data_IF_878103014867
#
_entry.id   IF_878103014867
#
_cell.length_a   1.000
_cell.length_b   1.000
_cell.length_c   1.000
_cell.angle_alpha   90.00
_cell.angle_beta   90.00
_cell.angle_gamma   90.00
#
_symmetry.space_group_name_H-M   'P 1'
#
loop_
_entity.id
_entity.type
_entity.pdbx_description
1 polymer ?
#
# COMPACT_ATOMS: atom_id res chain seq x y z
N UNK A 1 26.18 46.10 42.91
CA UNK A 1 26.39 46.28 41.66
C UNK A 1 25.78 45.36 41.14
N UNK A 2 24.61 45.00 40.61
CA UNK A 2 24.02 43.54 39.83
C UNK A 2 24.52 43.51 38.64
N UNK A 3 25.07 42.58 37.58
CA UNK A 3 24.26 41.76 36.88
C UNK A 3 24.95 40.46 36.47
N UNK A 4 24.13 39.44 36.29
CA UNK A 4 24.04 38.29 35.57
C UNK A 4 24.90 37.09 35.33
N UNK A 5 24.77 36.35 35.95
CA UNK A 5 25.16 34.86 35.06
C UNK A 5 24.39 34.84 33.78
N UNK A 6 24.83 34.00 32.46
CA UNK A 6 23.74 33.09 32.01
C UNK A 6 24.71 32.27 31.57
N UNK A 7 24.60 31.26 31.89
CA UNK A 7 25.23 29.79 31.44
C UNK A 7 24.32 29.41 30.27
N UNK A 8 25.01 29.23 28.91
CA UNK A 8 24.01 29.11 28.04
C UNK A 8 24.26 27.58 27.19
N UNK A 9 24.38 27.11 27.83
CA UNK A 9 24.08 25.58 27.29
C UNK A 9 22.56 25.27 27.21
N UNK A 10 22.53 24.42 26.11
CA UNK A 10 21.25 23.89 25.57
C UNK A 10 20.24 24.83 24.81
N UNK A 11 19.75 25.04 23.55
CA UNK A 11 19.23 23.76 22.85
C UNK A 11 18.74 23.87 21.54
N UNK A 12 19.82 22.88 20.67
CA UNK A 12 19.67 22.52 19.55
C UNK A 12 19.58 21.37 19.07
N UNK A 13 18.33 20.78 19.48
CA UNK A 13 18.15 19.20 19.11
C UNK A 13 16.58 18.90 19.10
N UNK A 14 15.81 19.80 18.95
CA UNK A 14 14.15 19.98 18.45
C UNK A 14 13.57 19.87 17.34
N UNK A 15 14.38 20.31 16.43
CA UNK A 15 13.64 20.65 14.94
C UNK A 15 13.12 19.75 14.00
N UNK A 16 14.01 18.39 14.22
CA UNK A 16 14.21 17.58 13.14
C UNK A 16 12.78 16.57 13.16
N UNK A 17 12.73 16.60 14.27
CA UNK A 17 11.60 15.21 14.14
C UNK A 17 10.21 15.51 14.43
N UNK A 18 9.99 17.26 14.69
CA UNK A 18 8.09 17.64 14.45
C UNK A 18 7.68 17.65 12.74
N UNK A 19 8.85 18.03 12.45
CA UNK A 19 8.90 17.93 10.63
C UNK A 19 8.34 16.39 10.16
N UNK A 20 9.16 15.40 10.55
CA UNK A 20 8.61 13.85 9.99
C UNK A 20 7.21 13.40 11.02
N UNK A 21 7.25 14.40 11.90
CA UNK A 21 5.75 13.74 12.81
C UNK A 21 4.68 14.54 12.22
N UNK A 22 4.96 15.50 11.59
CA UNK A 22 3.65 16.56 10.65
C UNK A 22 3.30 15.50 9.51
N UNK A 23 4.68 15.55 8.51
CA UNK A 23 4.40 14.64 7.32
C UNK A 23 3.62 13.52 7.32
N UNK A 24 3.63 12.84 8.87
CA UNK A 24 3.57 11.38 8.78
C UNK A 24 1.44 11.52 9.18
N UNK A 25 1.36 12.44 9.96
CA UNK A 25 -0.32 12.76 10.58
C UNK A 25 -1.10 13.20 9.17
N UNK A 26 -0.37 13.80 8.49
CA UNK A 26 -0.97 14.40 6.72
C UNK A 26 -1.55 12.85 6.38
N UNK A 27 -0.51 12.25 6.22
CA UNK A 27 -0.61 10.94 4.92
C UNK A 27 -1.73 10.01 6.20
N UNK A 28 -1.27 9.65 6.88
CA UNK A 28 -2.38 8.98 8.51
C UNK A 28 -3.75 9.40 7.81
N UNK A 29 -4.06 11.05 8.27
CA UNK A 29 -5.37 11.33 7.88
C UNK A 29 -6.12 11.51 6.53
N UNK A 30 -5.51 11.63 5.16
CA UNK A 30 -5.53 11.28 3.91
C UNK A 30 -5.73 9.35 3.39
N UNK A 31 -5.00 8.95 4.36
CA UNK A 31 -5.34 7.19 3.90
C UNK A 31 -6.76 7.12 4.44
N UNK A 32 -7.04 7.67 6.33
CA UNK A 32 -8.15 6.99 6.78
C UNK A 32 -9.48 7.94 5.68
N UNK A 33 -9.51 9.48 4.74
CA UNK A 33 -10.13 9.81 3.89
C UNK A 33 -10.49 9.26 2.95
N UNK A 34 -9.25 8.33 2.24
CA UNK A 34 -9.49 7.45 1.23
C UNK A 34 -10.30 6.02 1.37
N UNK A 35 -10.04 5.47 2.57
CA UNK A 35 -9.90 3.86 3.06
C UNK A 35 -11.63 4.30 3.22
N UNK A 36 -12.52 5.47 3.72
CA UNK A 36 -13.73 5.62 4.07
C UNK A 36 -14.42 5.96 2.66
N UNK A 37 -13.86 6.28 1.30
CA UNK A 37 -14.51 6.64 0.59
C UNK A 37 -14.69 6.14 -0.30
N UNK A 38 -13.56 4.60 -0.39
CA UNK A 38 -13.12 3.87 -1.52
C UNK A 38 -13.44 2.36 -0.94
N UNK A 39 -13.83 1.51 -1.84
CA UNK A 39 -13.91 0.10 -1.76
C UNK A 39 -12.20 -0.92 -2.09
N UNK A 40 -12.12 -1.27 -1.01
CA UNK A 40 -10.48 -1.58 -1.04
C UNK A 40 -10.24 -2.87 -0.95
N UNK A 41 -11.99 -3.24 -1.17
CA UNK A 41 -11.85 -4.97 -1.93
C UNK A 41 -10.78 -5.39 -3.39
N UNK A 42 -10.74 -4.46 -4.32
CA UNK A 42 -9.93 -4.73 -5.14
C UNK A 42 -8.29 -5.41 -4.99
N UNK A 43 -7.92 -4.52 -3.53
CA UNK A 43 -6.49 -4.49 -3.16
C UNK A 43 -6.24 -6.33 -2.52
N UNK A 44 -7.44 -6.45 -2.23
CA UNK A 44 -7.16 -7.90 -1.00
C UNK A 44 -6.26 -9.15 -1.57
N UNK A 45 -5.91 -8.89 -2.80
CA UNK A 45 -4.78 -10.35 -3.38
C UNK A 45 -3.81 -9.19 -3.79
N UNK A 46 -3.85 -7.82 -3.85
CA UNK A 46 -3.02 -7.26 -4.68
C UNK A 46 -1.64 -7.16 -3.82
N UNK A 47 -0.40 -7.12 -4.27
CA UNK A 47 0.85 -6.91 -3.77
C UNK A 47 1.74 -5.91 -5.05
N UNK A 48 1.67 -4.09 -4.49
CA UNK A 48 2.23 -3.56 -5.20
C UNK A 48 3.65 -3.44 -4.49
N UNK A 49 4.96 -3.03 -5.26
CA UNK A 49 6.54 -2.89 -4.65
C UNK A 49 6.71 -1.90 -5.28
N UNK A 50 7.89 -0.60 -5.14
CA UNK A 50 8.55 -0.11 -6.18
C UNK A 50 9.27 -1.04 -6.36
N UNK A 51 10.38 -1.18 -7.63
CA UNK A 51 11.50 -1.67 -7.85
C UNK A 51 12.65 -1.11 -7.19
N UNK A 52 12.67 -0.52 -7.08
CA UNK A 52 14.35 0.45 -6.30
C UNK A 52 13.58 1.85 -6.35
N UNK A 53 14.16 2.77 -5.36
CA UNK A 53 14.00 4.31 -5.18
C UNK A 53 15.76 4.87 -5.11
N UNK A 54 15.88 4.69 -7.10
CA UNK A 54 16.68 5.83 -7.28
C UNK A 54 16.38 7.73 -7.91
N UNK A 55 16.36 8.22 -7.08
CA UNK A 55 15.90 9.74 -7.49
C UNK A 55 16.19 10.54 -9.03
N UNK A 56 16.49 8.98 -9.78
CA UNK A 56 16.69 9.50 -11.27
C UNK A 56 15.65 8.85 -12.00
N UNK A 57 14.65 8.15 -11.67
CA UNK A 57 13.39 7.26 -12.38
C UNK A 57 12.39 7.38 -11.73
N UNK A 58 11.47 8.85 -12.62
CA UNK A 58 10.35 8.91 -12.51
C UNK A 58 8.99 8.34 -13.23
N UNK A 59 9.72 6.47 -13.29
CA UNK A 59 8.72 5.89 -14.04
C UNK A 59 8.73 5.01 -13.30
N UNK A 60 7.82 4.91 -11.91
CA UNK A 60 6.54 4.44 -11.60
C UNK A 60 6.41 2.60 -11.55
N UNK A 61 6.25 2.03 -10.26
CA UNK A 61 5.77 0.67 -9.91
C UNK A 61 6.56 -0.39 -11.33
N UNK A 62 7.17 -1.06 -10.70
CA UNK A 62 7.54 -2.43 -11.29
C UNK A 62 7.59 -3.84 -11.08
N UNK A 63 6.22 -3.85 -10.14
CA UNK A 63 5.91 -5.26 -9.15
C UNK A 63 4.47 -5.08 -8.83
N UNK A 64 3.55 -5.35 -10.24
CA UNK A 64 2.18 -5.28 -9.38
C UNK A 64 1.78 -6.87 -9.40
N UNK A 65 1.54 -7.03 -8.62
CA UNK A 65 1.31 -8.85 -8.59
C UNK A 65 -0.15 -9.57 -8.08
N UNK A 66 -1.06 -10.02 -8.81
CA UNK A 66 -2.32 -10.57 -7.83
C UNK A 66 -1.99 -12.14 -7.78
N UNK A 67 -2.68 -12.34 -6.72
CA UNK A 67 -2.79 -14.19 -6.54
C UNK A 67 -4.61 -13.84 -6.46
N UNK A 68 -4.76 -15.42 -7.19
CA UNK A 68 -5.95 -15.89 -7.45
C UNK A 68 -5.43 -17.66 -7.59
N UNK A 69 -6.32 -18.56 -6.79
CA UNK A 69 -6.55 -19.55 -7.02
C UNK A 69 -4.57 -20.34 -6.15
N UNK A 70 -4.40 -19.73 -5.24
CA UNK A 70 -2.75 -19.76 -4.86
C UNK A 70 -2.04 -19.78 -5.89
N UNK A 71 -1.97 -19.79 -6.65
CA UNK A 71 -1.14 -18.81 -8.14
C UNK A 71 -0.67 -17.46 -7.96
N UNK A 72 0.26 -16.97 -8.40
CA UNK A 72 0.87 -15.44 -8.10
C UNK A 72 0.75 -15.05 -9.67
N UNK A 73 0.05 -13.92 -10.62
CA UNK A 73 0.40 -13.43 -11.00
C UNK A 73 0.91 -11.86 -11.42
N UNK A 74 1.41 -11.82 -12.34
CA UNK A 74 1.98 -10.94 -12.96
C UNK A 74 1.15 -10.01 -13.62
N UNK A 75 0.71 -8.91 -13.56
CA UNK A 75 -0.64 -8.28 -14.24
C UNK A 75 0.23 -6.65 -14.67
N UNK A 76 0.09 -6.42 -16.04
CA UNK A 76 1.09 -5.12 -16.47
C UNK A 76 0.50 -3.63 -16.20
N UNK A 77 1.11 -2.49 -15.71
CA UNK A 77 0.85 -1.46 -15.79
C UNK A 77 0.35 -1.13 -17.53
N UNK A 78 -0.63 -0.09 -17.63
CA UNK A 78 -0.73 0.24 -19.02
C UNK A 78 -0.28 1.47 -19.03
N UNK A 79 -0.19 2.10 -20.78
CA UNK A 79 -0.02 3.21 -21.19
C UNK A 79 -0.62 3.47 -22.46
N UNK A 80 -1.80 4.10 -22.66
CA UNK A 80 -3.57 4.23 -23.19
C UNK A 80 -3.49 2.38 -23.00
N UNK A 81 -3.79 1.73 -24.41
CA UNK A 81 -3.96 0.21 -24.37
C UNK A 81 -2.38 -0.63 -24.68
N UNK A 82 -1.09 0.20 -24.54
CA UNK A 82 -0.23 -0.90 -24.43
C UNK A 82 0.38 -1.32 -23.04
N UNK A 83 0.51 -1.95 -22.59
CA UNK A 83 1.48 -2.62 -21.63
C UNK A 83 2.76 -1.76 -21.10
N UNK A 84 2.76 -1.20 -20.37
CA UNK A 84 3.94 -0.51 -20.05
C UNK A 84 5.48 -1.55 -20.18
N UNK A 85 5.28 -2.26 -20.46
CA UNK A 85 6.50 -3.20 -20.90
C UNK A 85 6.14 -4.31 -22.03
N UNK A 86 7.40 -4.54 -22.96
CA UNK A 86 7.22 -5.29 -24.07
C UNK A 86 7.33 -6.80 -23.81
N UNK A 87 7.83 -7.03 -22.65
CA UNK A 87 7.87 -8.47 -22.71
C UNK A 87 7.43 -9.34 -21.95
N UNK A 88 7.48 -10.79 -22.09
CA UNK A 88 7.06 -12.23 -21.88
C UNK A 88 6.79 -11.93 -20.11
N UNK A 89 6.90 -10.77 -19.30
CA UNK A 89 6.97 -10.88 -17.57
C UNK A 89 5.69 -10.74 -17.04
N UNK A 90 4.21 -11.14 -17.80
CA UNK A 90 3.35 -10.47 -17.63
C UNK A 90 2.30 -11.62 -17.48
N UNK A 91 1.35 -12.40 -16.85
CA UNK A 91 0.84 -13.16 -16.46
C UNK A 91 -0.28 -12.86 -16.94
N UNK A 92 -0.75 -12.40 -17.98
CA UNK A 92 -2.10 -11.54 -18.02
C UNK A 92 -2.80 -12.61 -18.85
N UNK A 93 -2.56 -13.50 -19.82
CA UNK A 93 -3.90 -13.85 -20.14
C UNK A 93 -3.96 -14.95 -19.23
N UNK A 94 -3.13 -15.87 -18.80
CA UNK A 94 -3.02 -16.96 -17.71
C UNK A 94 -4.33 -16.54 -16.70
N UNK A 95 -4.19 -15.45 -16.25
CA UNK A 95 -5.05 -15.20 -14.95
C UNK A 95 -6.49 -14.75 -15.87
N UNK A 96 -6.45 -14.12 -16.65
CA UNK A 96 -8.04 -14.07 -17.40
C UNK A 96 -8.70 -15.05 -17.81
N UNK A 97 -7.93 -16.48 -18.50
CA UNK A 97 -8.43 -17.94 -18.38
C UNK A 97 -8.85 -17.93 -17.33
N UNK A 98 -8.23 -18.12 -15.79
CA UNK A 98 -9.02 -18.68 -14.72
C UNK A 98 -10.13 -17.45 -14.30
N UNK A 99 -11.07 -16.94 -15.11
CA UNK A 99 -11.93 -15.86 -15.14
C UNK A 99 -12.71 -16.02 -16.37
N UNK A 100 -12.46 -17.28 -17.01
CA UNK A 100 -13.06 -17.76 -17.78
C UNK A 100 -13.20 -16.81 -19.40
N UNK A 101 -12.38 -15.69 -19.35
CA UNK A 101 -11.97 -14.93 -20.41
C UNK A 101 -11.01 -15.32 -21.48
N UNK A 102 -11.13 -15.88 -22.41
CA UNK A 102 -10.04 -16.38 -23.31
C UNK A 102 -9.74 -16.01 -24.75
N UNK A 103 -10.49 -14.56 -24.82
CA UNK A 103 -10.25 -14.07 -26.02
C UNK A 103 -9.18 -12.89 -25.85
N UNK A 104 -7.98 -12.88 -26.43
CA UNK A 104 -7.01 -11.93 -26.21
C UNK A 104 -7.04 -10.50 -25.90
N UNK A 105 -7.70 -10.12 -27.09
CA UNK A 105 -8.41 -8.57 -26.88
C UNK A 105 -8.84 -7.91 -25.76
N UNK A 106 -10.43 -9.02 -25.49
CA UNK A 106 -11.16 -8.93 -24.01
C UNK A 106 -10.44 -9.07 -22.95
N UNK A 107 -9.43 -10.09 -22.78
CA UNK A 107 -8.00 -9.92 -22.01
C UNK A 107 -6.99 -8.60 -21.56
N UNK A 108 -6.62 -8.03 -22.62
CA UNK A 108 -6.08 -6.48 -22.96
C UNK A 108 -6.98 -5.47 -22.08
N UNK A 109 -8.51 -5.36 -22.56
CA UNK A 109 -9.27 -4.34 -22.41
C UNK A 109 -9.55 -4.55 -20.43
N UNK A 110 -10.11 -6.23 -20.45
CA UNK A 110 -10.24 -6.08 -19.03
C UNK A 110 -9.13 -5.73 -17.68
N UNK A 111 -7.82 -6.31 -18.29
CA UNK A 111 -6.64 -6.35 -17.83
C UNK A 111 -6.08 -4.89 -17.58
N UNK A 112 -6.17 -3.88 -18.38
CA UNK A 112 -6.33 -2.23 -18.31
C UNK A 112 -7.34 -1.75 -17.62
N UNK A 113 -8.82 -1.69 -17.49
CA UNK A 113 -9.70 -1.73 -16.55
C UNK A 113 -9.32 -1.63 -15.23
N UNK A 114 -9.06 -3.10 -14.94
CA UNK A 114 -8.26 -3.29 -13.51
C UNK A 114 -7.06 -3.01 -12.84
N UNK A 115 -6.12 -2.99 -13.80
CA UNK A 115 -4.72 -2.44 -13.46
C UNK A 115 -5.13 -0.76 -13.56
N UNK A 116 -5.72 0.17 -13.97
CA UNK A 116 -6.18 1.63 -13.56
C UNK A 116 -7.32 1.55 -12.72
N UNK A 117 -7.54 0.34 -12.00
CA UNK A 117 -8.21 0.83 -10.87
C UNK A 117 -7.61 0.68 -9.85
N UNK A 118 -6.62 -0.30 -9.75
CA UNK A 118 -5.48 -0.59 -8.45
C UNK A 118 -4.65 0.78 -9.00
N UNK A 119 -4.25 0.60 -9.72
CA UNK A 119 -3.09 2.00 -9.77
C UNK A 119 -3.47 3.21 -9.58
N UNK A 120 -4.38 3.68 -9.97
CA UNK A 120 -5.84 4.42 -9.11
C UNK A 120 -5.47 5.08 -7.84
N UNK A 121 -6.05 4.10 -6.85
CA UNK A 121 -5.64 3.22 -5.81
C UNK A 121 -4.47 3.81 -4.98
N UNK A 122 -3.79 3.23 -5.78
CA UNK A 122 -2.52 3.44 -5.17
C UNK A 122 -2.25 4.86 -5.21
N UNK A 123 -2.05 5.45 -6.13
CA UNK A 123 -1.70 6.83 -6.44
C UNK A 123 -2.32 7.87 -5.68
N UNK A 124 -3.72 7.36 -5.23
CA UNK A 124 -4.33 8.42 -4.39
C UNK A 124 -4.38 8.21 -3.07
N UNK A 125 -3.82 7.09 -2.54
CA UNK A 125 -3.21 6.91 -1.00
C UNK A 125 -1.85 7.03 -0.99
N UNK A 126 -1.03 7.63 -1.88
CA UNK A 126 0.45 7.94 -1.79
C UNK A 126 1.37 6.96 -0.82
N UNK A 127 0.92 5.49 -0.57
CA UNK A 127 1.88 5.01 0.13
C UNK A 127 2.87 4.62 -0.43
N UNK A 128 3.89 3.81 -0.40
CA UNK A 128 5.39 3.10 -0.61
C UNK A 128 4.79 2.14 -1.34
N UNK A 129 4.41 1.05 -0.37
CA UNK A 129 4.08 -0.31 -0.58
C UNK A 129 2.53 -0.67 -0.51
N UNK A 130 1.68 -1.49 -0.98
CA UNK A 130 0.61 -2.69 -0.91
C UNK A 130 1.09 -3.69 -0.81
N UNK A 131 0.22 -4.64 0.41
CA UNK A 131 0.56 -5.65 0.54
C UNK A 131 -0.86 -6.36 1.22
N UNK A 132 -1.79 -6.75 0.11
CA UNK A 132 -2.72 -7.43 0.25
C UNK A 132 -2.71 -9.11 0.20
N UNK A 133 -3.39 -9.98 0.90
CA UNK A 133 -3.50 -11.35 0.23
C UNK A 133 -2.29 -12.29 0.00
N UNK A 134 -0.97 -11.52 0.80
CA UNK A 134 -0.05 -12.61 1.30
C UNK A 134 -0.72 -13.87 1.48
N UNK A 135 0.01 -15.21 1.68
CA UNK A 135 -0.46 -16.54 1.62
C UNK A 135 -1.12 -16.46 2.66
N UNK A 136 -1.17 -16.17 4.31
CA UNK A 136 -1.62 -15.78 5.32
C UNK A 136 -2.41 -14.87 5.96
N UNK A 137 -2.47 -13.96 5.00
CA UNK A 137 -2.77 -12.51 5.91
C UNK A 137 -4.61 -12.51 5.64
N UNK A 138 -5.33 -13.04 4.84
CA UNK A 138 -6.76 -12.91 4.25
C UNK A 138 -7.58 -12.07 4.24
N UNK A 139 -8.21 -11.08 3.67
CA UNK A 139 -8.52 -9.77 3.78
C UNK A 139 -8.28 -8.60 3.85
N UNK A 140 -7.16 -8.54 4.28
CA UNK A 140 -6.26 -7.17 5.00
C UNK A 140 -5.32 -7.04 3.92
N UNK A 141 -5.29 -5.56 4.01
CA UNK A 141 -4.63 -4.78 3.25
C UNK A 141 -3.57 -4.24 4.20
N UNK A 142 -2.07 -4.48 3.81
CA UNK A 142 -1.34 -3.30 4.87
C UNK A 142 -0.52 -2.62 3.75
N UNK A 143 -0.76 -1.01 4.09
CA UNK A 143 -0.15 0.00 3.70
C UNK A 143 1.54 0.49 4.34
N UNK A 144 2.22 0.31 3.80
CA UNK A 144 3.44 0.75 4.17
C UNK A 144 3.77 2.15 3.76
N UNK A 145 4.53 3.23 4.74
CA UNK A 145 4.86 4.10 4.57
C UNK A 145 6.12 4.37 3.97
N UNK A 146 7.01 5.73 3.82
CA UNK A 146 8.07 6.19 3.04
C UNK A 146 8.69 6.09 4.74
N UNK A 147 8.72 6.21 5.65
CA UNK A 147 9.49 5.91 6.90
C UNK A 147 9.06 4.70 7.58
N UNK A 148 9.03 3.75 6.84
CA UNK A 148 8.25 1.95 7.55
C UNK A 148 7.87 2.07 7.70
N UNK A 149 6.67 2.84 8.57
CA UNK A 149 5.43 3.08 9.23
C UNK A 149 4.27 1.93 8.87
N UNK A 150 3.40 0.94 9.16
CA UNK A 150 2.43 0.00 8.69
C UNK A 150 1.13 0.68 8.74
N UNK A 151 0.33 0.81 7.91
CA UNK A 151 -0.98 0.97 8.09
C UNK A 151 -1.73 0.04 8.01
N UNK A 152 -2.75 -0.68 8.69
CA UNK A 152 -3.31 -2.42 8.24
C UNK A 152 -4.95 -1.63 8.08
N UNK A 153 -5.66 -2.04 7.02
CA UNK A 153 -6.82 -1.97 7.07
C UNK A 153 -7.31 -3.24 6.44
N UNK A 154 -8.52 -3.49 7.85
CA UNK A 154 -9.41 -4.62 8.27
C UNK A 154 -10.72 -4.56 8.07
N UNK A 155 -11.51 -4.75 7.39
CA UNK A 155 -12.93 -4.67 6.47
C UNK A 155 -14.21 -4.43 7.48
N UNK A 156 -13.69 -6.16 7.69
CA UNK A 156 -14.25 -7.22 9.02
C UNK A 156 -13.30 -7.57 9.88
N UNK A 157 -13.60 -6.92 11.55
CA UNK A 157 -12.90 -7.13 12.30
C UNK A 157 -13.24 -8.37 13.26
N UNK A 158 -14.45 -9.28 12.57
CA UNK A 158 -15.08 -10.44 13.78
C UNK A 158 -14.69 -11.18 12.95
N UNK A 159 -14.36 -11.93 11.72
CA UNK A 159 -13.99 -12.76 11.09
C UNK A 159 -12.47 -13.20 11.84
N UNK A 160 -12.87 -15.27 11.81
CA UNK A 160 -12.39 -16.16 12.50
C UNK A 160 -10.85 -15.60 11.44
N UNK A 161 -10.32 -15.41 10.75
CA UNK A 161 -8.91 -15.38 10.12
C UNK A 161 -8.61 -14.11 10.44
N UNK A 162 -9.34 -13.20 10.76
CA UNK A 162 -8.63 -11.69 11.63
C UNK A 162 -8.61 -11.56 12.55
N UNK A 163 -9.71 -12.29 13.77
CA UNK A 163 -9.52 -13.09 15.11
C UNK A 163 -7.76 -13.23 15.33
N UNK A 164 -7.41 -14.53 15.02
CA UNK A 164 -5.92 -15.03 14.73
C UNK A 164 -4.61 -14.25 14.33
N UNK A 165 -4.70 -13.05 12.94
CA UNK A 165 -4.27 -11.90 13.03
C UNK A 165 -3.99 -10.48 14.23
N UNK A 166 -5.17 -10.47 14.71
CA UNK A 166 -5.34 -9.66 16.09
C UNK A 166 -4.71 -10.23 17.16
N UNK A 167 -4.86 -11.33 17.30
CA UNK A 167 -4.09 -12.27 18.36
C UNK A 167 -2.35 -11.92 18.39
N UNK A 168 -2.01 -11.64 17.11
CA UNK A 168 -0.64 -11.45 16.81
C UNK A 168 0.02 -9.88 16.85
N UNK A 169 -0.98 -9.35 16.02
CA UNK A 169 -0.78 -7.68 15.74
C UNK A 169 -1.27 -6.72 16.88
N UNK A 170 -2.12 -7.33 17.79
CA UNK A 170 -2.72 -6.36 18.85
C UNK A 170 -1.37 -5.67 20.40
N UNK A 171 -0.54 -6.40 20.24
CA UNK A 171 0.56 -6.37 21.15
C UNK A 171 1.08 -5.22 20.94
N UNK A 172 1.78 -4.89 19.27
CA UNK A 172 2.54 -3.95 18.62
C UNK A 172 1.36 -2.87 17.91
N UNK A 173 0.08 -3.04 17.93
CA UNK A 173 -0.74 -2.51 16.72
C UNK A 173 -1.54 -0.66 17.79
N UNK A 174 -1.38 0.55 17.15
CA UNK A 174 -2.50 1.38 17.57
C UNK A 174 -3.79 1.13 16.79
N UNK A 175 -4.70 0.90 17.56
CA UNK A 175 -6.16 2.03 16.38
C UNK A 175 -6.10 3.62 16.05
N UNK A 176 -6.31 3.36 14.94
CA UNK A 176 -6.50 4.55 14.52
C UNK A 176 -7.83 5.08 14.04
N UNK A 177 -8.57 4.26 13.20
CA UNK A 177 -10.28 4.06 13.15
C UNK A 177 -10.50 3.04 13.15
N UNK A 178 -12.00 2.93 13.29
CA UNK A 178 -12.70 1.96 13.11
C UNK A 178 -12.17 0.49 12.39
N UNK A 179 -11.64 0.99 11.20
CA UNK A 179 -10.85 -0.39 10.79
C UNK A 179 -9.50 -0.18 10.11
N UNK A 180 -8.92 0.69 11.09
CA UNK A 180 -7.63 0.84 10.92
C UNK A 180 -6.75 1.10 12.21
N UNK A 181 -5.35 0.63 11.97
CA UNK A 181 -4.49 0.20 12.63
C UNK A 181 -3.10 0.58 12.04
N UNK A 182 -1.98 0.91 13.16
CA UNK A 182 -0.90 1.41 12.53
C UNK A 182 -0.06 0.13 13.59
N UNK A 183 0.68 -0.31 12.97
CA UNK A 183 2.08 -0.94 13.40
C UNK A 183 3.41 -0.10 13.57
N UNK A 184 3.21 0.66 14.38
CA UNK A 184 5.21 1.19 14.82
C UNK A 184 6.11 0.43 14.98
N UNK A 185 7.03 -0.29 14.61
CA UNK A 185 8.40 -0.58 14.49
C UNK A 185 9.41 0.29 15.26
#
# INVERSE_FOLDING_TARGET
MIKYIFILTTIISGCANKSSDIKLQGSIDTLIQVVHQNDLSILYNVSIKPREYSIESEKQIVRFQVRLNKKTFSIPVFDGDIPFSKGNYFDLFAYYQLKNIHNRDSAIIQGKDYSDRVMGLYRVLKVHEILGGLPNVGELVIFKLLDGSQILFIPDTSKIFNNKWKESVYLSSKKIDKNLYIINK
#
